data_IF_561427629871
#
_entry.id   IF_561427629871
#
_cell.length_a   1.000
_cell.length_b   1.000
_cell.length_c   1.000
_cell.angle_alpha   90.00
_cell.angle_beta   90.00
_cell.angle_gamma   90.00
#
_symmetry.space_group_name_H-M   'P 1'
#
loop_
_entity.id
_entity.type
_entity.pdbx_description
1 polymer ?
#
# COMPACT_ATOMS: atom_id res chain seq x y z
N UNK A 1 -19.65 17.16 0.36
CA UNK A 1 -18.88 17.99 -0.05
C UNK A 1 -19.24 19.42 0.69
N UNK A 2 -19.93 20.37 0.39
CA UNK A 2 -20.52 21.70 0.83
C UNK A 2 -21.10 21.67 1.85
N UNK A 3 -21.21 20.37 2.81
CA UNK A 3 -21.66 20.30 4.09
C UNK A 3 -19.85 20.19 5.05
N UNK A 4 -19.07 20.18 4.79
CA UNK A 4 -18.02 19.92 5.20
C UNK A 4 -17.22 21.44 5.25
N UNK A 5 -17.39 21.98 3.50
CA UNK A 5 -16.73 23.23 3.68
C UNK A 5 -17.38 24.07 4.24
N UNK A 6 -18.30 24.37 4.66
CA UNK A 6 -19.02 24.82 5.64
C UNK A 6 -18.51 24.89 7.20
N UNK A 7 -18.71 23.72 7.18
CA UNK A 7 -18.30 22.90 8.44
C UNK A 7 -16.69 23.92 8.92
N UNK A 8 -15.89 23.36 8.09
CA UNK A 8 -14.50 23.94 8.06
C UNK A 8 -14.25 25.43 8.36
N UNK A 9 -14.81 26.25 7.10
CA UNK A 9 -15.37 27.22 7.39
C UNK A 9 -15.48 28.36 8.93
N UNK A 10 -16.60 27.11 9.55
CA UNK A 10 -17.37 27.74 10.74
C UNK A 10 -16.01 27.19 11.84
N UNK A 11 -15.17 26.05 11.37
CA UNK A 11 -14.02 25.45 12.43
C UNK A 11 -12.82 24.80 11.72
N UNK A 12 -12.25 26.05 11.57
CA UNK A 12 -11.28 25.73 10.45
C UNK A 12 -9.42 24.96 11.28
N UNK A 13 -9.48 25.02 12.54
CA UNK A 13 -8.86 24.37 13.39
C UNK A 13 -9.03 23.19 13.79
N UNK A 14 -10.39 22.75 13.54
CA UNK A 14 -10.91 21.40 14.30
C UNK A 14 -10.35 20.30 13.42
N UNK A 15 -9.25 18.90 13.49
CA UNK A 15 -8.63 18.22 12.99
C UNK A 15 -9.77 16.99 12.68
N UNK A 16 -10.96 16.95 13.67
CA UNK A 16 -12.10 15.87 13.16
C UNK A 16 -12.56 16.24 12.03
N UNK A 17 -12.69 17.48 11.47
CA UNK A 17 -13.68 18.10 10.35
C UNK A 17 -12.63 17.27 9.09
N UNK A 18 -11.66 17.46 9.26
CA UNK A 18 -10.54 17.10 7.94
C UNK A 18 -10.16 15.71 7.90
N UNK A 19 -10.52 15.16 9.03
CA UNK A 19 -10.26 13.92 8.91
C UNK A 19 -11.37 13.04 8.30
N UNK A 20 -12.55 13.57 8.66
CA UNK A 20 -14.37 12.93 8.40
C UNK A 20 -13.92 13.26 6.95
N UNK A 21 -13.72 14.23 6.41
CA UNK A 21 -13.81 14.55 5.06
C UNK A 21 -12.84 13.99 3.93
N UNK A 22 -11.41 13.64 4.64
CA UNK A 22 -10.51 12.65 4.37
C UNK A 22 -10.88 11.24 4.25
N UNK A 23 -11.92 10.63 5.19
CA UNK A 23 -12.28 9.17 5.14
C UNK A 23 -13.64 9.28 4.01
N UNK A 24 -14.21 10.15 4.05
CA UNK A 24 -15.70 10.29 2.85
C UNK A 24 -14.94 10.40 1.52
N UNK A 25 -13.55 10.94 1.49
CA UNK A 25 -13.31 11.18 -0.08
C UNK A 25 -12.42 10.22 -0.16
N UNK A 26 -11.63 9.05 0.57
CA UNK A 26 -11.03 7.82 0.24
C UNK A 26 -12.23 6.89 0.31
N UNK A 27 -13.49 7.08 0.53
CA UNK A 27 -14.44 5.98 0.12
C UNK A 27 -15.18 6.43 -1.71
N UNK A 28 -14.59 7.37 -2.11
CA UNK A 28 -15.34 7.78 -2.86
C UNK A 28 -13.95 7.50 -4.16
N UNK A 29 -12.57 7.00 -3.73
CA UNK A 29 -11.63 6.86 -4.25
C UNK A 29 -10.93 8.13 -4.49
N UNK A 30 -10.89 9.19 -4.26
CA UNK A 30 -10.48 10.63 -4.14
C UNK A 30 -9.25 10.49 -3.36
N UNK A 31 -7.94 10.08 -3.74
CA UNK A 31 -7.23 9.41 -2.54
C UNK A 31 -6.02 10.79 -2.03
N UNK A 32 -5.73 11.39 -3.41
CA UNK A 32 -4.74 12.54 -3.19
C UNK A 32 -5.43 13.95 -2.25
N UNK A 33 -6.94 14.07 -2.41
CA UNK A 33 -7.35 14.99 -1.71
C UNK A 33 -7.59 14.32 -0.41
N UNK A 34 -8.13 13.35 -0.12
CA UNK A 34 -8.12 12.87 0.90
C UNK A 34 -6.56 13.13 2.06
N UNK A 35 -6.00 12.05 1.77
CA UNK A 35 -4.21 12.50 1.79
C UNK A 35 -3.55 14.19 2.26
N UNK A 36 -3.94 15.37 1.57
CA UNK A 36 -4.47 16.45 1.71
C UNK A 36 -5.15 17.11 2.89
N UNK A 37 -6.05 16.32 2.91
CA UNK A 37 -6.89 16.36 4.02
C UNK A 37 -6.19 15.64 5.96
N UNK A 38 -5.75 14.54 5.90
CA UNK A 38 -5.19 13.62 6.54
C UNK A 38 -3.87 14.02 6.93
N UNK A 39 -3.37 14.65 6.00
CA UNK A 39 -2.09 15.71 6.12
C UNK A 39 -1.98 16.91 7.34
N UNK A 40 -3.07 17.75 6.58
CA UNK A 40 -3.88 18.73 8.08
C UNK A 40 -4.26 18.57 9.27
N UNK A 41 -5.05 17.22 9.24
CA UNK A 41 -5.60 17.09 10.49
C UNK A 41 -4.27 16.59 11.29
N UNK A 42 -3.03 15.62 10.64
CA UNK A 42 -2.18 15.18 11.40
C UNK A 42 -1.27 16.27 11.97
N UNK A 43 -1.10 17.47 11.49
CA UNK A 43 -0.41 18.66 11.68
C UNK A 43 -0.99 19.41 12.53
N UNK A 44 -2.46 18.94 12.50
CA UNK A 44 -3.49 19.75 13.95
C UNK A 44 -3.01 18.89 15.58
N UNK A 45 -3.35 17.76 15.07
CA UNK A 45 -3.02 16.50 16.11
C UNK A 45 -2.05 15.68 15.97
N UNK A 46 -0.47 15.79 16.21
CA UNK A 46 0.65 15.22 15.91
C UNK A 46 0.81 13.90 17.15
N UNK A 47 -0.30 13.92 17.76
CA UNK A 47 -0.18 12.59 19.12
C UNK A 47 -2.11 11.83 18.93
N UNK A 48 -2.46 12.19 17.57
CA UNK A 48 -3.19 11.32 17.22
C UNK A 48 -3.18 9.55 16.49
N UNK A 49 -3.06 9.07 16.95
CA UNK A 49 -2.64 7.58 16.23
C UNK A 49 -3.70 7.41 15.19
N UNK A 50 -4.88 7.37 15.46
CA UNK A 50 -5.99 7.45 14.51
C UNK A 50 -5.96 7.89 13.01
N UNK A 51 -5.49 8.87 12.95
CA UNK A 51 -5.00 9.97 11.89
C UNK A 51 -3.63 9.39 10.82
N UNK A 52 -2.50 8.90 11.64
CA UNK A 52 -1.70 7.96 10.50
C UNK A 52 -1.97 6.68 10.26
N UNK A 53 -3.13 6.09 11.22
CA UNK A 53 -3.91 4.33 11.03
C UNK A 53 -4.66 5.34 9.66
N UNK A 54 -5.37 5.91 9.30
CA UNK A 54 -6.18 6.44 8.30
C UNK A 54 -5.21 6.89 7.23
N UNK A 55 -4.27 7.74 7.32
CA UNK A 55 -3.33 8.33 6.17
C UNK A 55 -2.52 6.93 5.36
N UNK A 56 -1.59 6.51 6.46
CA UNK A 56 -1.47 5.07 6.28
C UNK A 56 -2.20 3.79 5.19
N UNK A 57 -3.32 3.99 5.32
CA UNK A 57 -4.34 3.32 4.67
C UNK A 57 -4.73 3.76 3.31
N UNK A 58 -4.59 5.40 3.29
CA UNK A 58 -4.59 5.73 2.14
C UNK A 58 -3.46 5.73 1.30
N UNK A 59 -2.06 5.41 1.63
CA UNK A 59 -0.98 5.05 1.20
C UNK A 59 -1.00 3.61 0.90
N UNK A 60 -1.54 3.13 1.28
CA UNK A 60 -1.78 1.21 0.91
C UNK A 60 -2.16 1.45 -0.13
N UNK A 61 -3.29 2.00 0.12
CA UNK A 61 -4.45 1.53 -1.24
C UNK A 61 -3.62 2.30 -2.66
N UNK A 62 -3.07 3.80 -2.52
CA UNK A 62 -2.00 3.69 -3.54
C UNK A 62 -0.94 3.38 -4.32
N UNK A 63 -0.67 1.83 -3.35
CA UNK A 63 0.60 0.77 -3.49
C UNK A 63 1.86 1.91 -3.13
N UNK A 64 1.83 2.85 -1.86
CA UNK A 64 2.90 3.53 -1.65
C UNK A 64 3.01 2.75 -0.34
N UNK A 65 3.92 1.71 -0.83
CA UNK A 65 3.92 0.56 0.70
C UNK A 65 5.30 1.50 1.90
N UNK A 66 6.10 1.75 1.43
CA UNK A 66 7.03 2.13 2.38
C UNK A 66 6.17 3.72 3.26
N UNK A 67 5.57 4.39 2.63
CA UNK A 67 4.52 5.44 3.09
C UNK A 67 3.51 4.99 4.04
N UNK A 68 2.95 4.32 3.94
CA UNK A 68 1.90 3.23 4.32
C UNK A 68 2.57 2.66 5.67
N UNK A 69 3.99 1.76 5.86
CA UNK A 69 4.00 1.66 6.70
C UNK A 69 4.95 2.35 7.97
N UNK A 70 5.57 3.85 7.43
CA UNK A 70 6.18 4.58 8.36
C UNK A 70 4.92 5.34 9.41
N UNK A 71 3.57 5.55 8.21
CA UNK A 71 2.35 6.17 8.95
C UNK A 71 1.85 4.56 10.05
N UNK A 72 1.71 3.79 10.03
CA UNK A 72 1.33 3.04 10.43
C UNK A 72 2.61 2.46 11.94
N UNK A 73 3.88 2.77 11.37
CA UNK A 73 4.87 2.66 12.67
C UNK A 73 4.53 3.25 13.66
N UNK A 74 3.83 4.66 13.43
CA UNK A 74 3.56 6.25 13.69
C UNK A 74 2.58 6.21 15.25
N UNK A 75 1.65 4.92 13.90
CA UNK A 75 0.30 4.83 15.23
C UNK A 75 0.40 3.96 16.09
N UNK A 76 1.62 3.16 15.78
CA UNK A 76 1.80 1.92 16.65
C UNK A 76 2.74 2.32 17.70
N UNK A 77 3.82 3.40 17.70
CA UNK A 77 4.84 4.24 18.56
C UNK A 77 3.58 5.06 19.25
N UNK A 78 2.68 5.79 19.19
CA UNK A 78 1.31 6.41 19.31
C UNK A 78 0.65 5.61 20.59
N UNK A 79 0.12 4.18 19.96
CA UNK A 79 -0.57 3.38 20.46
C UNK A 79 -0.16 2.01 20.59
N UNK A 80 0.36 1.39 21.00
CA UNK A 80 1.01 -0.01 20.61
C UNK A 80 -0.45 -1.07 20.58
N UNK A 81 -1.65 -0.30 21.17
CA UNK A 81 -2.93 -1.55 20.96
C UNK A 81 -3.31 -1.36 20.13
N UNK A 82 -3.45 -0.52 18.94
CA UNK A 82 -4.07 0.28 18.12
C UNK A 82 -3.99 -1.31 16.96
N UNK A 83 -4.72 -2.23 17.30
CA UNK A 83 -5.26 -3.85 16.28
C UNK A 83 -5.35 -3.26 14.75
N UNK A 84 -5.85 -1.74 14.38
CA UNK A 84 -6.25 -1.71 13.13
C UNK A 84 -4.54 -1.52 12.55
N UNK A 85 -3.77 -0.51 13.25
CA UNK A 85 -2.60 -0.12 12.53
C UNK A 85 -1.86 -1.40 12.55
N UNK A 86 -1.85 -2.55 13.25
CA UNK A 86 -1.03 -3.89 13.38
C UNK A 86 -1.35 -4.68 11.98
N UNK A 87 -2.27 -4.35 12.21
CA UNK A 87 -3.40 -5.34 10.66
C UNK A 87 -2.90 -4.94 9.47
N UNK A 88 -3.27 -3.46 9.28
CA UNK A 88 -2.47 -2.71 8.29
C UNK A 88 -1.13 -2.80 8.05
N UNK A 89 -0.36 -2.56 8.82
CA UNK A 89 1.32 -2.70 8.79
C UNK A 89 1.26 -4.21 8.03
N UNK A 90 1.13 -5.15 8.48
CA UNK A 90 1.85 -6.41 8.21
C UNK A 90 1.13 -6.54 6.96
N UNK A 91 -0.73 -6.54 6.38
CA UNK A 91 -1.28 -5.81 5.03
C UNK A 91 -0.14 -5.20 3.87
N UNK A 92 0.41 -4.06 4.50
CA UNK A 92 1.42 -3.51 4.25
C UNK A 92 2.55 -4.25 3.31
N UNK A 93 3.28 -5.02 4.86
CA UNK A 93 4.34 -5.65 4.61
C UNK A 93 4.45 -7.13 3.23
N UNK A 94 3.49 -7.69 3.37
CA UNK A 94 2.89 -8.44 2.67
C UNK A 94 3.10 -7.94 1.15
N UNK A 95 1.94 -7.07 0.63
CA UNK A 95 1.86 -6.33 -0.66
C UNK A 95 2.90 -5.82 -0.68
N UNK A 96 4.06 -5.02 -0.05
CA UNK A 96 5.68 -4.85 -0.30
C UNK A 96 6.59 -5.71 -1.44
N UNK A 97 6.24 -6.93 -0.16
CA UNK A 97 7.22 -8.00 -0.56
C UNK A 97 6.69 -9.02 -2.01
N UNK A 98 5.21 -8.81 -2.21
CA UNK A 98 4.57 -9.42 -3.49
C UNK A 98 5.07 -8.31 -4.65
N UNK A 99 5.08 -7.41 -4.26
CA UNK A 99 6.03 -5.79 -5.54
C UNK A 99 7.18 -6.66 -5.67
N UNK A 100 8.51 -6.59 -4.62
CA UNK A 100 9.32 -6.60 -4.77
C UNK A 100 9.92 -8.05 -5.59
N UNK A 101 8.82 -9.07 -5.34
CA UNK A 101 9.41 -10.36 -6.42
C UNK A 101 8.56 -9.80 -7.64
N UNK A 102 7.92 -9.35 -7.61
CA UNK A 102 7.75 -8.95 -9.09
C UNK A 102 8.58 -8.46 -10.10
N UNK A 103 8.97 -7.57 -9.16
CA UNK A 103 10.20 -6.43 -9.63
C UNK A 103 11.38 -6.89 -10.41
N UNK A 104 11.50 -8.33 -9.06
CA UNK A 104 13.09 -8.79 -9.04
C UNK A 104 12.60 -10.18 -10.21
N UNK A 105 11.32 -10.68 -9.97
CA UNK A 105 11.42 -11.59 -11.54
C UNK A 105 11.41 -10.47 -12.93
N UNK A 106 10.40 -9.44 -12.94
CA UNK A 106 10.79 -8.45 -14.30
C UNK A 106 12.20 -8.24 -14.78
N UNK A 107 12.93 -8.18 -13.86
CA UNK A 107 14.49 -7.59 -13.87
C UNK A 107 15.80 -9.02 -14.49
N UNK A 108 15.27 -10.22 -14.06
CA UNK A 108 15.72 -11.26 -14.66
C UNK A 108 14.91 -11.51 -16.28
N UNK A 109 16.07 -10.71 -17.53
CA UNK A 109 15.70 -11.19 -18.32
C UNK A 109 15.84 -12.94 -18.51
N UNK A 110 14.28 -13.48 -19.21
CA UNK A 110 14.25 -14.68 -19.31
C UNK A 110 15.49 -15.04 -20.58
N UNK A 111 16.72 -15.76 -19.90
CA UNK A 111 17.71 -16.53 -20.73
C UNK A 111 16.96 -17.70 -21.09
N UNK A 112 16.98 -17.36 -22.36
CA UNK A 112 16.22 -18.15 -23.65
C UNK A 112 16.46 -19.31 -23.13
N UNK A 113 15.18 -19.90 -22.62
CA UNK A 113 15.17 -21.58 -22.69
C UNK A 113 15.65 -21.95 -24.22
N UNK A 114 16.61 -22.12 -24.65
CA UNK A 114 17.69 -23.12 -25.47
C UNK A 114 17.12 -24.85 -24.86
N UNK A 115 15.72 -24.31 -25.73
CA UNK A 115 15.54 -26.02 -25.81
C UNK A 115 16.14 -27.06 -26.91
N UNK A 116 17.72 -27.18 -26.00
CA UNK A 116 18.39 -28.11 -26.80
C UNK A 116 17.73 -29.15 -27.23
N UNK A 117 17.26 -29.25 -28.60
CA UNK A 117 17.00 -30.34 -29.42
C UNK A 117 18.09 -31.00 -29.74
N UNK A 118 17.49 -32.13 -28.50
CA UNK A 118 18.30 -33.35 -29.29
C UNK A 118 18.46 -33.96 -30.55
N UNK A 119 19.39 -33.95 -30.78
CA UNK A 119 19.53 -34.83 -32.48
C UNK A 119 18.67 -36.04 -32.14
N UNK A 120 18.17 -36.76 -33.21
CA UNK A 120 17.24 -37.90 -32.86
C UNK A 120 18.37 -38.88 -33.30
N UNK A 121 18.45 -39.64 -32.45
CA UNK A 121 19.91 -40.76 -31.62
C UNK A 121 19.48 -42.21 -32.62
N UNK A 122 20.23 -42.35 -33.12
CA UNK A 122 19.89 -43.37 -34.55
C UNK A 122 20.06 -44.87 -33.91
N UNK A 123 18.96 -45.48 -33.89
CA UNK A 123 18.58 -46.71 -33.71
C UNK A 123 19.38 -47.54 -34.36
N UNK A 124 20.14 -48.19 -33.21
CA UNK A 124 21.18 -49.80 -34.33
C UNK A 124 20.19 -50.96 -34.63
N UNK A 125 20.12 -50.76 -35.70
CA UNK A 125 19.32 -52.17 -36.62
C UNK A 125 19.77 -53.29 -35.66
N UNK A 126 18.29 -54.27 -35.39
CA UNK A 126 17.96 -55.08 -35.05
C UNK A 126 18.66 -56.07 -36.21
N UNK A 127 19.94 -57.12 -35.66
CA UNK A 127 20.24 -57.86 -36.69
C UNK A 127 19.63 -58.81 -36.09
N UNK A 128 19.10 -59.65 -37.45
CA UNK A 128 18.38 -60.77 -37.48
C UNK A 128 19.49 -61.55 -37.54
N UNK A 129 19.35 -62.65 -36.32
CA UNK A 129 19.94 -64.05 -36.40
C UNK A 129 18.60 -65.56 -35.80
#
# INVERSE_FOLDING_TARGET
>A
MADYERAIRLDPNNPALFRERGLALQQKGELDEALVDLDRAVRMSFADPELYCDRGAIWLAKGRYDRALADFNQALKLNPALAAAAARRDEALARKRDQQIADDNRARPEASETTGTLPPDDQPKRSAR
#
